data_IF_636753245901
#
_entry.id   IF_636753245901
#
_cell.length_a   1.000
_cell.length_b   1.000
_cell.length_c   1.000
_cell.angle_alpha   90.00
_cell.angle_beta   90.00
_cell.angle_gamma   90.00
#
_symmetry.space_group_name_H-M   'P 1'
#
loop_
_entity.id
_entity.type
_entity.pdbx_description
1 polymer ?
#
# COMPACT_ATOMS: atom_id res chain seq x y z
N UNK A 1 -36.31 -25.73 42.66
CA UNK A 1 -35.70 -25.45 42.55
C UNK A 1 -34.90 -25.63 40.71
N UNK A 2 -35.86 -26.58 39.82
CA UNK A 2 -35.06 -26.55 38.31
C UNK A 2 -35.32 -25.63 37.70
N UNK A 3 -35.95 -24.24 38.16
CA UNK A 3 -36.17 -23.46 37.11
C UNK A 3 -34.81 -22.30 36.75
N UNK A 4 -34.46 -22.41 38.32
CA UNK A 4 -32.87 -21.56 38.56
C UNK A 4 -31.70 -22.57 37.65
N UNK A 5 -31.80 -23.93 37.82
CA UNK A 5 -30.86 -24.35 37.38
C UNK A 5 -30.74 -24.45 35.58
N UNK A 6 -32.21 -24.51 34.91
CA UNK A 6 -32.12 -24.13 33.89
C UNK A 6 -31.56 -23.29 32.97
N UNK A 7 -32.11 -22.16 33.48
CA UNK A 7 -31.89 -20.39 33.53
C UNK A 7 -30.15 -20.59 33.08
N UNK A 8 -29.77 -21.11 33.89
CA UNK A 8 -28.60 -20.94 34.82
C UNK A 8 -27.47 -21.98 33.32
N UNK A 9 -27.84 -23.65 33.05
CA UNK A 9 -27.45 -24.38 31.73
C UNK A 9 -27.23 -23.28 30.89
N UNK A 10 -28.56 -22.55 30.56
CA UNK A 10 -29.23 -21.98 29.16
C UNK A 10 -28.06 -20.63 28.79
N UNK A 11 -27.92 -19.77 29.92
CA UNK A 11 -27.15 -18.85 30.09
C UNK A 11 -25.50 -19.54 30.33
N UNK A 12 -25.06 -20.25 30.07
CA UNK A 12 -23.33 -20.80 30.40
C UNK A 12 -23.17 -21.57 28.75
N UNK A 13 -24.37 -22.50 28.13
CA UNK A 13 -24.57 -22.39 26.38
C UNK A 13 -24.78 -21.11 25.88
N UNK A 14 -25.18 -19.99 25.79
CA UNK A 14 -24.99 -18.59 25.12
C UNK A 14 -23.90 -18.13 25.79
N UNK A 15 -22.98 -17.92 26.88
CA UNK A 15 -21.62 -18.21 26.83
C UNK A 15 -20.60 -18.88 26.24
N UNK A 16 -20.85 -20.12 25.82
CA UNK A 16 -19.94 -20.49 25.13
C UNK A 16 -19.90 -20.45 23.57
N UNK A 17 -21.13 -20.03 23.10
CA UNK A 17 -21.02 -19.55 22.23
C UNK A 17 -21.05 -18.26 21.32
N UNK A 18 -21.00 -17.10 22.32
CA UNK A 18 -20.69 -15.98 22.09
C UNK A 18 -18.94 -15.96 22.05
N UNK A 19 -18.52 -17.07 23.04
CA UNK A 19 -16.94 -17.05 23.31
C UNK A 19 -16.13 -17.99 22.02
N UNK A 20 -16.96 -18.70 20.86
CA UNK A 20 -16.79 -19.11 20.09
C UNK A 20 -16.91 -18.40 18.82
N UNK A 21 -18.06 -17.76 18.48
CA UNK A 21 -18.14 -16.49 17.89
C UNK A 21 -16.87 -15.76 17.71
N UNK A 22 -16.69 -14.86 19.09
CA UNK A 22 -15.40 -13.69 19.16
C UNK A 22 -13.83 -14.47 18.42
N UNK A 23 -13.95 -16.10 19.40
CA UNK A 23 -12.61 -16.82 19.06
C UNK A 23 -12.73 -16.69 17.05
N UNK A 24 -13.87 -17.12 16.46
CA UNK A 24 -13.62 -17.09 15.02
C UNK A 24 -13.17 -15.97 14.53
N UNK A 25 -13.98 -14.69 14.97
CA UNK A 25 -13.78 -13.19 14.75
C UNK A 25 -12.20 -13.04 14.39
N UNK A 26 -11.97 -13.18 15.60
CA UNK A 26 -10.12 -12.93 16.27
C UNK A 26 -9.41 -13.94 15.18
N UNK A 27 -9.47 -15.15 14.76
CA UNK A 27 -9.10 -15.73 13.65
C UNK A 27 -9.06 -15.23 12.53
N UNK A 28 -10.18 -14.81 12.19
CA UNK A 28 -10.78 -14.44 10.93
C UNK A 28 -9.87 -13.14 10.67
N UNK A 29 -10.00 -12.17 11.74
CA UNK A 29 -9.23 -11.43 11.54
C UNK A 29 -7.56 -11.24 11.30
N UNK A 30 -7.38 -11.99 12.37
CA UNK A 30 -5.73 -12.54 12.11
C UNK A 30 -5.28 -12.76 10.60
N UNK A 31 -5.83 -13.88 10.07
CA UNK A 31 -6.34 -14.55 8.35
C UNK A 31 -6.08 -13.43 7.62
N UNK A 32 -7.25 -12.57 7.59
CA UNK A 32 -6.70 -11.25 6.96
C UNK A 32 -6.13 -9.86 7.03
N UNK A 33 -5.14 -9.68 8.28
CA UNK A 33 -4.33 -9.31 8.69
C UNK A 33 -2.58 -9.81 7.70
N UNK A 34 -3.04 -10.70 8.44
CA UNK A 34 -1.67 -11.70 7.27
C UNK A 34 -1.61 -11.61 5.78
N UNK A 35 -3.13 -12.19 4.91
CA UNK A 35 -3.02 -11.95 3.78
C UNK A 35 -2.90 -10.09 3.69
N UNK A 36 -3.53 -9.25 4.01
CA UNK A 36 -2.97 -7.84 3.59
C UNK A 36 -1.60 -7.43 3.63
N UNK A 37 -0.90 -8.53 5.00
CA UNK A 37 0.09 -7.63 5.61
C UNK A 37 1.27 -8.31 3.94
N UNK A 38 0.97 -9.72 3.60
CA UNK A 38 1.66 -10.66 2.22
C UNK A 38 1.78 -9.55 1.12
N UNK A 39 0.35 -9.26 0.63
CA UNK A 39 0.04 -8.77 -0.64
C UNK A 39 0.97 -7.12 -0.31
N UNK A 40 0.58 -6.34 0.71
CA UNK A 40 1.61 -5.29 0.56
C UNK A 40 3.28 -5.99 0.61
N UNK A 41 3.66 -6.66 1.09
CA UNK A 41 5.01 -6.87 0.76
C UNK A 41 5.48 -7.25 -0.38
N UNK A 42 4.73 -7.58 -1.10
CA UNK A 42 4.73 -8.51 -2.53
C UNK A 42 4.69 -7.01 -3.55
N UNK A 43 3.82 -6.32 -2.98
CA UNK A 43 3.55 -4.75 -3.85
C UNK A 43 4.41 -3.81 -3.72
N UNK A 44 4.95 -4.18 -2.37
CA UNK A 44 6.55 -2.93 -1.70
C UNK A 44 7.79 -3.39 -2.59
N UNK A 45 7.45 -4.80 -2.59
CA UNK A 45 8.74 -5.29 -3.18
C UNK A 45 8.92 -4.82 -4.45
N UNK A 46 7.56 -5.11 -5.05
CA UNK A 46 7.38 -5.17 -6.77
C UNK A 46 8.09 -3.46 -7.10
N UNK A 47 7.44 -2.95 -6.58
CA UNK A 47 7.14 -1.52 -6.74
C UNK A 47 8.84 -0.99 -6.22
N UNK A 48 9.29 -1.06 -5.30
CA UNK A 48 10.89 -0.30 -4.60
C UNK A 48 11.59 -1.51 -5.49
N UNK A 49 11.91 -2.30 -6.14
CA UNK A 49 12.77 -2.87 -6.92
C UNK A 49 13.52 -2.15 -7.84
N UNK A 50 14.73 -1.44 -8.03
CA UNK A 50 15.15 -0.95 -8.71
C UNK A 50 15.23 -1.43 -10.28
N UNK A 51 14.83 -1.22 -11.19
CA UNK A 51 14.30 -0.96 -12.45
C UNK A 51 16.36 -0.77 -13.14
N UNK A 52 16.48 -1.94 -13.08
CA UNK A 52 18.06 -1.79 -13.79
C UNK A 52 19.26 -2.57 -13.53
N UNK A 53 18.52 -4.11 -12.73
CA UNK A 53 19.38 -5.14 -12.51
C UNK A 53 18.88 -6.34 -12.91
N UNK A 54 19.16 -6.74 -14.29
CA UNK A 54 19.17 -8.21 -14.76
C UNK A 54 20.02 -8.78 -14.09
N UNK A 55 19.61 -9.84 -13.51
CA UNK A 55 20.53 -10.89 -13.21
C UNK A 55 21.70 -11.12 -13.19
N UNK A 56 22.50 -10.72 -12.30
CA UNK A 56 23.89 -11.50 -11.99
C UNK A 56 24.26 -11.03 -11.03
N UNK A 57 24.88 -12.38 -10.21
CA UNK A 57 24.92 -12.67 -8.95
C UNK A 57 26.70 -12.25 -9.06
N UNK A 58 26.16 -10.85 -8.58
CA UNK A 58 27.86 -9.42 -8.07
C UNK A 58 26.54 -8.15 -7.61
N UNK A 59 26.94 -8.39 -5.99
CA UNK A 59 26.94 -7.35 -5.49
C UNK A 59 27.47 -5.90 -5.82
N UNK A 60 26.70 -5.00 -6.30
CA UNK A 60 27.60 -3.75 -6.11
C UNK A 60 26.86 -3.05 -5.36
N UNK A 61 27.93 -2.52 -4.29
CA UNK A 61 27.73 -1.46 -2.98
C UNK A 61 26.74 -0.30 -3.36
N UNK A 62 25.85 -0.56 -3.44
CA UNK A 62 25.25 0.91 -3.19
C UNK A 62 25.53 1.38 -1.40
N UNK A 63 26.23 1.95 -1.22
CA UNK A 63 26.36 2.84 0.29
C UNK A 63 24.81 2.67 0.68
N UNK A 64 24.95 2.05 2.06
CA UNK A 64 23.91 2.33 3.15
C UNK A 64 24.29 3.59 3.69
N UNK A 65 24.13 4.84 3.40
CA UNK A 65 24.31 5.88 4.39
C UNK A 65 22.93 5.59 5.40
N UNK A 66 23.62 4.80 6.64
CA UNK A 66 22.82 5.41 7.77
C UNK A 66 21.92 4.52 8.45
N UNK A 67 22.08 2.80 8.24
CA UNK A 67 21.76 1.59 9.09
C UNK A 67 20.01 1.65 8.64
N UNK A 68 19.38 2.39 7.49
CA UNK A 68 17.98 2.86 7.63
C UNK A 68 17.27 1.19 6.92
N UNK A 69 16.52 0.59 7.93
CA UNK A 69 15.82 -0.64 7.17
C UNK A 69 15.41 -0.30 6.19
N UNK A 70 15.00 -1.15 4.92
CA UNK A 70 15.08 -1.46 4.19
C UNK A 70 13.25 -1.30 4.40
N UNK A 71 12.15 -0.28 3.57
CA UNK A 71 10.86 -0.08 3.57
C UNK A 71 9.94 -2.08 3.85
N UNK A 72 11.08 -2.94 3.04
CA UNK A 72 10.33 -4.13 3.26
C UNK A 72 10.87 -4.65 4.25
N UNK A 73 11.81 -4.62 5.01
CA UNK A 73 12.62 -5.09 6.14
C UNK A 73 11.50 -4.30 7.72
N UNK A 74 11.57 -3.17 7.44
CA UNK A 74 10.30 -2.66 8.66
C UNK A 74 8.95 -3.14 8.50
N UNK A 75 8.36 -3.77 7.29
CA UNK A 75 7.06 -3.99 6.77
C UNK A 75 7.49 -5.74 7.85
N UNK A 76 8.49 -6.31 7.42
CA UNK A 76 8.90 -7.69 7.83
C UNK A 76 9.06 -8.04 9.52
N UNK A 77 9.05 -6.66 10.06
CA UNK A 77 9.34 -6.32 11.49
C UNK A 77 8.29 -5.95 12.15
N UNK A 78 7.18 -5.21 11.59
CA UNK A 78 5.58 -4.96 11.86
C UNK A 78 5.30 -6.20 11.99
N UNK A 79 5.67 -7.06 11.17
CA UNK A 79 5.01 -8.64 11.24
C UNK A 79 5.43 -9.18 11.90
N UNK A 80 6.62 -9.48 12.71
CA UNK A 80 7.09 -10.05 13.78
C UNK A 80 6.34 -9.86 15.19
N UNK A 81 6.09 -8.45 15.40
CA UNK A 81 4.83 -7.68 16.63
C UNK A 81 3.34 -8.45 16.62
N UNK A 82 3.40 -8.88 15.35
CA UNK A 82 1.46 -9.29 15.25
C UNK A 82 1.73 -11.25 15.11
N UNK A 83 2.63 -11.68 14.65
CA UNK A 83 2.81 -12.99 14.79
C UNK A 83 3.07 -13.66 16.14
N UNK A 84 4.04 -12.94 17.15
CA UNK A 84 3.91 -13.34 18.41
C UNK A 84 3.04 -13.38 19.40
N UNK A 85 1.51 -12.73 18.70
CA UNK A 85 0.56 -12.47 19.57
C UNK A 85 0.00 -13.89 19.65
N UNK A 86 -0.64 -14.68 20.35
CA UNK A 86 -1.71 -15.41 20.55
C UNK A 86 -3.10 -15.21 19.93
N UNK A 87 -3.59 -15.37 19.23
CA UNK A 87 -4.74 -15.20 18.49
C UNK A 87 -5.84 -15.85 18.86
N UNK A 88 -5.40 -17.29 19.85
CA UNK A 88 -6.59 -17.86 20.40
C UNK A 88 -6.71 -17.49 21.99
N UNK A 89 -6.15 -16.50 22.25
CA UNK A 89 -6.17 -15.64 23.55
C UNK A 89 -7.75 -14.99 23.43
N UNK A 90 -8.34 -15.15 23.79
CA UNK A 90 -10.28 -14.52 24.21
C UNK A 90 -9.78 -13.76 25.79
N UNK A 91 -8.88 -14.08 25.98
CA UNK A 91 -9.11 -13.10 27.61
C UNK A 91 -9.28 -11.25 27.42
N UNK A 92 -10.04 -10.74 28.71
CA UNK A 92 -9.69 -9.75 28.61
C UNK A 92 -8.15 -9.15 28.05
N UNK A 93 -7.49 -9.63 28.72
CA UNK A 93 -5.69 -9.40 28.62
C UNK A 93 -5.60 -9.56 27.09
N UNK A 94 -5.69 -10.65 26.61
CA UNK A 94 -5.21 -11.30 25.31
C UNK A 94 -5.65 -10.06 24.15
N UNK A 95 -6.75 -10.03 24.46
CA UNK A 95 -7.35 -9.17 24.03
C UNK A 95 -6.59 -7.52 23.76
N UNK A 96 -6.51 -7.01 24.74
CA UNK A 96 -5.41 -5.49 25.10
C UNK A 96 -4.21 -5.87 24.05
N UNK A 97 -3.90 -6.87 24.34
CA UNK A 97 -2.47 -7.48 23.88
C UNK A 97 -2.50 -7.31 22.13
N UNK A 98 -3.45 -7.89 21.56
CA UNK A 98 -3.48 -7.71 20.44
C UNK A 98 -4.01 -6.47 19.65
N UNK A 99 -4.87 -5.79 20.75
CA UNK A 99 -5.20 -4.49 19.82
C UNK A 99 -3.61 -3.76 19.93
N UNK A 100 -3.20 -3.80 21.33
CA UNK A 100 -1.62 -2.62 21.15
C UNK A 100 -0.96 -3.23 19.97
N UNK A 101 -0.52 -4.80 19.76
CA UNK A 101 -0.08 -4.74 18.96
C UNK A 101 -0.33 -4.60 17.39
N UNK A 102 -1.70 -5.08 17.00
CA UNK A 102 -2.17 -4.43 15.83
C UNK A 102 -2.19 -2.94 15.65
N UNK A 103 -2.38 -1.72 16.82
CA UNK A 103 -2.35 -0.31 16.63
C UNK A 103 -0.38 -0.33 16.13
N UNK A 104 0.47 -1.29 17.24
CA UNK A 104 1.97 -1.10 16.89
C UNK A 104 2.20 -1.30 15.26
N UNK A 105 1.51 -2.37 14.78
CA UNK A 105 1.80 -2.46 13.18
C UNK A 105 0.99 -1.54 12.18
N UNK A 106 -0.58 -1.21 12.59
CA UNK A 106 -0.87 0.00 12.04
C UNK A 106 0.26 1.19 11.85
N UNK A 107 0.96 1.78 12.84
CA UNK A 107 1.60 2.83 13.00
C UNK A 107 3.45 2.62 12.13
N UNK A 108 3.73 1.18 11.95
CA UNK A 108 4.74 0.68 11.73
C UNK A 108 4.19 0.81 9.89
N UNK A 109 3.38 0.27 9.78
CA UNK A 109 3.18 0.80 7.99
C UNK A 109 2.43 2.19 7.90
N UNK A 110 2.55 3.15 8.72
CA UNK A 110 1.84 4.21 8.46
C UNK A 110 3.20 5.11 8.12
N UNK A 111 4.49 4.43 9.12
CA UNK A 111 5.50 5.31 8.59
C UNK A 111 6.86 4.79 7.30
N UNK A 112 6.14 3.48 7.05
CA UNK A 112 6.63 3.26 5.45
C UNK A 112 6.11 3.84 4.48
N UNK A 113 4.56 4.09 4.40
CA UNK A 113 3.84 4.69 3.77
C UNK A 113 4.09 5.96 3.52
N UNK A 114 4.64 6.90 4.74
CA UNK A 114 5.37 8.28 4.36
C UNK A 114 6.54 8.14 4.42
N UNK A 115 7.40 7.03 4.07
CA UNK A 115 8.74 6.85 3.55
C UNK A 115 8.31 6.76 2.29
N UNK A 116 7.65 5.58 1.57
CA UNK A 116 6.72 5.84 0.14
C UNK A 116 6.81 6.86 -0.56
N UNK A 117 6.15 7.60 0.41
CA UNK A 117 4.74 8.96 -0.61
C UNK A 117 5.98 9.81 -0.16
N UNK A 118 7.56 10.10 0.72
CA UNK A 118 8.14 10.62 0.24
C UNK A 118 9.32 10.47 -1.18
N UNK A 119 9.64 9.16 -1.22
CA UNK A 119 10.35 8.73 -2.33
C UNK A 119 9.12 8.93 -3.57
N UNK A 120 7.77 8.71 -3.74
CA UNK A 120 7.16 9.11 -4.90
C UNK A 120 7.23 10.65 -4.85
N UNK A 121 7.16 11.11 -3.84
CA UNK A 121 7.25 12.77 -4.37
C UNK A 121 8.35 13.22 -5.27
N UNK A 122 9.82 12.66 -4.39
CA UNK A 122 11.14 13.16 -5.41
C UNK A 122 11.22 12.42 -6.32
N UNK A 123 10.61 11.25 -6.70
CA UNK A 123 10.89 11.17 -7.98
C UNK A 123 9.98 11.77 -8.99
N UNK A 124 8.50 12.12 -8.55
CA UNK A 124 7.77 13.32 -9.03
C UNK A 124 8.52 14.19 -9.32
N UNK A 125 9.07 15.15 -8.44
CA UNK A 125 9.32 16.07 -8.33
C UNK A 125 10.89 16.17 -9.29
N UNK A 126 11.54 15.10 -9.52
CA UNK A 126 12.46 15.10 -10.87
C UNK A 126 12.28 15.14 -12.06
N UNK A 127 10.68 14.61 -12.61
CA UNK A 127 10.12 14.28 -13.37
C UNK A 127 9.85 15.22 -14.38
N UNK A 128 10.28 15.53 -16.00
CA UNK A 128 10.22 16.96 -16.73
C UNK A 128 8.82 16.32 -17.50
N UNK A 129 8.81 15.47 -17.83
CA UNK A 129 7.84 15.20 -18.71
C UNK A 129 6.90 14.27 -18.50
N UNK A 130 5.49 14.35 -19.38
CA UNK A 130 4.15 13.59 -18.82
C UNK A 130 4.40 12.00 -18.97
N UNK A 131 5.30 11.52 -19.85
CA UNK A 131 5.74 9.92 -19.58
C UNK A 131 6.46 9.88 -19.06
N UNK A 132 7.37 10.57 -18.13
CA UNK A 132 8.03 10.08 -17.15
C UNK A 132 7.35 9.83 -16.06
N UNK A 133 6.49 11.33 -15.50
CA UNK A 133 5.63 11.06 -14.56
C UNK A 133 4.43 9.89 -14.44
N UNK A 134 4.18 9.39 -16.04
CA UNK A 134 3.16 8.18 -15.85
C UNK A 134 4.14 7.08 -15.94
N UNK A 135 5.37 7.05 -16.43
CA UNK A 135 6.17 5.34 -15.80
C UNK A 135 6.13 5.52 -14.62
N UNK A 136 6.55 6.58 -13.67
CA UNK A 136 6.22 6.56 -12.47
C UNK A 136 4.66 6.06 -11.80
N UNK A 137 4.07 6.59 -11.82
CA UNK A 137 2.72 6.27 -11.97
C UNK A 137 2.12 4.73 -12.07
N UNK A 138 2.48 4.52 -13.05
CA UNK A 138 2.09 3.13 -13.34
C UNK A 138 2.99 1.84 -12.71
N UNK A 139 4.11 2.38 -11.59
CA UNK A 139 5.24 1.58 -11.08
C UNK A 139 4.36 1.64 -9.67
N UNK A 140 3.91 2.71 -9.23
CA UNK A 140 3.25 2.90 -7.95
C UNK A 140 1.78 2.61 -7.77
N UNK A 141 0.95 1.79 -8.85
CA UNK A 141 -0.30 1.90 -9.26
C UNK A 141 -0.84 1.14 -8.27
N UNK A 142 -0.24 -0.29 -7.76
CA UNK A 142 -1.03 -1.17 -6.57
C UNK A 142 -0.63 -0.57 -5.37
N UNK A 143 -0.20 0.47 -5.08
CA UNK A 143 -0.29 1.16 -3.64
C UNK A 143 -1.22 2.75 -3.42
N UNK A 144 -2.59 2.66 -4.93
CA UNK A 144 -2.93 3.48 -4.43
C UNK A 144 -4.41 3.31 -3.86
N UNK A 145 -4.41 2.27 -3.21
CA UNK A 145 -5.21 1.88 -2.24
C UNK A 145 -5.37 2.23 -0.79
N UNK A 146 -4.10 2.62 -0.74
CA UNK A 146 -3.72 3.42 0.32
C UNK A 146 -3.75 4.70 0.54
N UNK A 147 -4.86 4.94 1.84
CA UNK A 147 -5.35 6.71 1.96
C UNK A 147 -4.55 7.54 2.08
N UNK A 148 -2.82 7.06 2.54
CA UNK A 148 -1.72 8.46 2.43
C UNK A 148 -1.23 8.65 1.42
N UNK A 149 -1.28 7.12 0.40
CA UNK A 149 -0.71 7.56 -0.90
C UNK A 149 -1.59 8.10 -1.73
N UNK A 150 -2.88 7.97 -1.60
CA UNK A 150 -3.41 8.53 -2.85
C UNK A 150 -3.79 9.56 -2.32
N UNK A 151 -3.83 10.65 -1.08
CA UNK A 151 -4.15 11.89 -0.42
C UNK A 151 -2.41 12.71 -1.84
N UNK A 152 -1.15 12.12 -1.39
CA UNK A 152 -0.33 12.62 -1.86
C UNK A 152 -0.27 12.32 -4.10
N UNK A 153 -0.93 11.08 -4.22
CA UNK A 153 -1.09 11.15 -5.76
C UNK A 153 -2.11 12.24 -6.37
N UNK A 154 -3.05 12.56 -5.57
CA UNK A 154 -4.35 13.21 -5.66
C UNK A 154 -3.72 14.85 -5.92
N UNK A 155 -2.81 15.16 -5.43
CA UNK A 155 -1.87 16.49 -5.54
C UNK A 155 -1.58 16.63 -6.54
N UNK A 156 -0.46 15.65 -7.55
CA UNK A 156 0.18 15.48 -8.71
C UNK A 156 -0.84 15.23 -9.78
N UNK A 157 -2.18 14.56 -9.99
CA UNK A 157 -2.97 14.21 -10.52
C UNK A 157 -3.27 15.47 -11.33
N UNK A 158 -3.55 16.60 -10.88
CA UNK A 158 -3.86 17.75 -11.21
C UNK A 158 -2.60 18.54 -12.27
N UNK A 159 -1.43 18.34 -11.75
CA UNK A 159 -0.23 18.66 -12.43
C UNK A 159 0.38 17.71 -13.80
N UNK A 160 -0.67 16.97 -13.36
CA UNK A 160 0.04 15.26 -14.78
C UNK A 160 -1.42 16.32 -15.72
N UNK A 161 -2.51 16.16 -15.41
CA UNK A 161 -3.29 16.46 -16.49
C UNK A 161 -3.42 18.00 -17.31
N UNK A 162 -2.86 18.96 -16.73
CA UNK A 162 -2.36 20.09 -17.09
C UNK A 162 -1.66 19.76 -18.48
N UNK A 163 -0.53 19.17 -17.50
CA UNK A 163 0.93 18.43 -18.70
C UNK A 163 0.50 18.10 -20.17
N UNK A 164 -0.60 17.03 -19.97
CA UNK A 164 -1.11 16.15 -20.90
C UNK A 164 -2.16 17.03 -21.56
N UNK A 165 -3.16 17.77 -20.70
CA UNK A 165 -3.93 19.19 -22.08
C UNK A 165 -2.75 19.99 -22.78
N UNK A 166 -1.76 19.98 -22.13
CA UNK A 166 -0.72 21.15 -22.93
C UNK A 166 0.02 19.88 -24.21
N UNK A 167 0.31 19.08 -24.12
CA UNK A 167 0.81 17.55 -25.25
C UNK A 167 -0.09 17.85 -25.92
N UNK A 168 -1.35 17.42 -25.46
CA UNK A 168 -2.80 17.67 -26.62
C UNK A 168 -2.95 18.72 -27.27
N UNK A 169 -2.94 19.83 -26.81
CA UNK A 169 -2.99 21.30 -27.54
C UNK A 169 -1.68 20.89 -28.41
N UNK A 170 -0.79 21.14 -28.26
CA UNK A 170 0.42 21.13 -29.16
C UNK A 170 0.35 20.01 -30.38
N UNK A 171 -0.08 19.02 -30.28
CA UNK A 171 -0.42 17.59 -30.69
C UNK A 171 -1.79 18.20 -32.03
N UNK A 172 -2.58 18.63 -31.48
CA UNK A 172 -3.87 19.23 -31.90
C UNK A 172 -3.06 20.15 -33.36
N UNK A 173 -1.99 21.37 -32.79
CA UNK A 173 -1.62 22.36 -33.31
C UNK A 173 -0.93 21.74 -34.04
N UNK A 174 0.37 20.71 -35.02
CA UNK A 174 0.66 20.00 -34.52
C UNK A 174 0.11 19.65 -36.52
N UNK A 175 -0.91 18.91 -35.83
CA UNK A 175 -1.58 18.21 -37.05
C UNK A 175 -2.54 20.11 -37.43
N UNK A 176 -3.25 20.78 -37.33
CA UNK A 176 -3.75 21.54 -37.88
C UNK A 176 -2.96 22.06 -38.92
N UNK A 177 -1.08 22.45 -38.68
CA UNK A 177 -0.50 22.97 -39.21
C UNK A 177 0.27 22.26 -40.30
N UNK A 178 0.31 20.79 -39.83
CA UNK A 178 0.34 19.77 -41.42
C UNK A 178 -0.75 19.27 -42.13
N UNK A 179 -1.84 19.47 -42.13
CA UNK A 179 -3.31 19.50 -42.59
C UNK A 179 -2.89 20.93 -43.58
N UNK A 180 -2.94 22.35 -43.11
CA UNK A 180 -2.70 23.61 -43.74
C UNK A 180 -1.66 23.41 -44.81
N UNK A 181 -0.24 22.84 -44.46
CA UNK A 181 0.76 22.82 -45.49
C UNK A 181 0.70 21.59 -46.76
N UNK A 182 -0.32 20.34 -46.01
CA UNK A 182 -0.05 19.84 -47.42
C UNK A 182 -1.41 19.90 -48.11
N UNK A 183 -2.21 20.72 -47.71
CA UNK A 183 -3.77 21.47 -48.83
C UNK A 183 -3.18 22.20 -49.28
N UNK A 184 -1.72 23.18 -49.65
CA UNK A 184 -1.41 24.15 -49.79
C UNK A 184 -0.33 23.28 -50.80
N UNK A 185 0.39 22.17 -50.88
CA UNK A 185 1.26 21.36 -52.27
C UNK A 185 -0.28 21.16 -53.25
N UNK A 186 -1.41 20.55 -52.49
CA UNK A 186 -2.03 19.93 -53.75
C UNK A 186 -3.12 20.70 -54.37
N UNK A 187 -2.49 22.37 -54.13
CA UNK A 187 -3.55 23.04 -55.24
C UNK A 187 -2.69 23.96 -55.71
N UNK A 188 -1.06 23.76 -55.90
CA UNK A 188 0.16 24.03 -56.74
C UNK A 188 0.43 22.98 -57.79
#
# INVERSE_FOLDING_TARGET
MTYSIFWKIKREEHKYIELFIRKLDKIILSKFAIRQHEQLRVVIARVLRPAGTPSTETQPETQPHNGELTPVDQVNLAYEFVKEVDCLDVSIEGTTAWDAAQRRYEEQIARVETAITSRLRDQLGSARNANEMFSIFSRFNALFCRPQILGAVREYQTQLIQRVKEDIERLQAKFTKQYADNRGEILT
#
